data_IF_301424765850
#
_entry.id   IF_301424765850
#
_cell.length_a   1.000
_cell.length_b   1.000
_cell.length_c   1.000
_cell.angle_alpha   90.00
_cell.angle_beta   90.00
_cell.angle_gamma   90.00
#
_symmetry.space_group_name_H-M   'P 1'
#
loop_
_entity.id
_entity.type
_entity.pdbx_description
1 polymer ?
#
# COMPACT_ATOMS: atom_id res chain seq x y z
N UNK A 1 -43.23 -11.85 -21.39
CA UNK A 1 -42.38 -11.41 -21.76
C UNK A 1 -42.10 -9.97 -21.16
N UNK A 2 -42.71 -10.09 -19.49
CA UNK A 2 -42.75 -8.90 -18.59
C UNK A 2 -42.12 -9.21 -17.37
N UNK A 3 -41.33 -10.25 -17.16
CA UNK A 3 -40.51 -10.75 -15.40
C UNK A 3 -39.29 -11.00 -15.97
N UNK A 4 -38.95 -10.42 -17.15
CA UNK A 4 -37.36 -10.08 -16.99
C UNK A 4 -36.54 -9.10 -16.43
N UNK A 5 -37.64 -7.88 -16.34
CA UNK A 5 -37.20 -6.64 -15.91
C UNK A 5 -37.03 -6.45 -14.63
N UNK A 6 -38.04 -6.80 -14.21
CA UNK A 6 -37.71 -7.06 -12.22
C UNK A 6 -36.39 -7.52 -11.80
N UNK A 7 -35.90 -8.62 -12.57
CA UNK A 7 -34.91 -9.43 -12.09
C UNK A 7 -33.68 -8.79 -12.34
N UNK A 8 -33.45 -8.04 -13.17
CA UNK A 8 -32.50 -7.41 -14.06
C UNK A 8 -32.16 -5.76 -12.64
N UNK A 9 -33.24 -5.11 -12.70
CA UNK A 9 -33.27 -3.93 -11.47
C UNK A 9 -33.04 -4.49 -10.37
N UNK A 10 -33.62 -5.82 -9.89
CA UNK A 10 -33.10 -6.22 -8.30
C UNK A 10 -31.94 -6.89 -8.01
N UNK A 11 -30.80 -7.49 -9.20
CA UNK A 11 -29.61 -7.48 -9.54
C UNK A 11 -28.97 -6.56 -9.47
N UNK A 12 -29.47 -5.63 -10.11
CA UNK A 12 -28.61 -4.23 -10.29
C UNK A 12 -28.70 -3.65 -9.00
N UNK A 13 -29.54 -3.28 -7.95
CA UNK A 13 -30.01 -2.68 -6.93
C UNK A 13 -28.65 -3.45 -6.07
N UNK A 14 -28.88 -4.76 -6.05
CA UNK A 14 -27.91 -5.99 -5.09
C UNK A 14 -26.74 -5.78 -5.50
N UNK A 15 -25.77 -5.48 -6.06
CA UNK A 15 -24.56 -5.06 -6.69
C UNK A 15 -24.15 -3.67 -6.33
N UNK A 16 -25.55 -2.33 -5.90
CA UNK A 16 -24.81 -1.34 -6.21
C UNK A 16 -24.69 -1.07 -4.46
N UNK A 17 -25.48 -2.06 -3.73
CA UNK A 17 -25.81 -1.68 -2.51
C UNK A 17 -24.37 -2.82 -1.69
N UNK A 18 -23.87 -4.19 -2.12
CA UNK A 18 -22.79 -4.57 -2.07
C UNK A 18 -21.46 -3.84 -2.25
N UNK A 19 -21.54 -2.82 -3.25
CA UNK A 19 -20.12 -1.94 -3.60
C UNK A 19 -20.43 -0.93 -2.64
N UNK A 20 -21.45 -0.19 -1.99
CA UNK A 20 -21.45 0.99 -0.77
C UNK A 20 -21.12 0.29 0.61
N UNK A 21 -21.12 -0.92 1.04
CA UNK A 21 -21.09 -1.50 1.84
C UNK A 21 -19.63 -1.93 1.83
N UNK A 22 -19.04 -2.29 0.65
CA UNK A 22 -17.35 -2.51 0.78
C UNK A 22 -16.78 -1.05 0.87
N UNK A 23 -17.29 0.08 0.34
CA UNK A 23 -17.13 1.42 -0.09
C UNK A 23 -16.86 2.17 1.50
N UNK A 24 -18.04 1.66 2.58
CA UNK A 24 -18.18 2.38 3.56
C UNK A 24 -17.41 1.88 4.95
N UNK A 25 -16.39 0.66 4.46
CA UNK A 25 -15.28 0.24 5.69
C UNK A 25 -13.70 0.30 5.28
N UNK A 26 -13.77 1.18 4.61
CA UNK A 26 -12.07 1.06 3.83
C UNK A 26 -11.32 1.89 4.95
N UNK A 27 -12.15 3.59 5.51
CA UNK A 27 -11.38 3.71 6.67
C UNK A 27 -11.72 3.12 8.09
N UNK A 28 -12.66 2.53 8.48
CA UNK A 28 -12.96 1.75 9.46
C UNK A 28 -11.99 0.82 9.51
N UNK A 29 -11.85 -0.45 8.47
CA UNK A 29 -11.01 -1.44 8.27
C UNK A 29 -9.33 -0.74 9.09
N UNK A 30 -9.08 0.51 8.15
CA UNK A 30 -7.43 1.22 8.18
C UNK A 30 -8.15 1.57 9.96
N UNK A 31 -8.51 2.09 10.65
CA UNK A 31 -8.54 2.09 11.94
C UNK A 31 -8.42 1.01 12.86
N UNK A 32 -9.28 -0.55 12.35
CA UNK A 32 -9.33 -1.57 13.16
C UNK A 32 -8.00 -2.35 13.19
N UNK A 33 -7.39 -1.92 12.02
CA UNK A 33 -6.04 -2.23 11.61
C UNK A 33 -4.88 -1.76 12.68
N UNK A 34 -5.00 -0.53 12.62
CA UNK A 34 -4.34 0.43 13.64
C UNK A 34 -4.60 0.21 14.80
N UNK A 35 -5.43 -0.06 15.62
CA UNK A 35 -6.26 -0.39 17.13
C UNK A 35 -5.50 -1.50 17.43
N UNK A 36 -5.00 -2.33 16.65
CA UNK A 36 -4.97 -4.02 17.11
C UNK A 36 -3.59 -3.75 16.79
N UNK A 37 -2.51 -3.05 16.82
CA UNK A 37 -0.99 -2.97 16.66
C UNK A 37 -0.75 -2.05 17.45
N UNK A 38 -0.96 -0.46 17.71
CA UNK A 38 -1.12 0.23 18.22
C UNK A 38 0.03 0.17 19.55
N UNK A 39 -0.14 -0.63 20.30
CA UNK A 39 0.76 -1.11 21.46
C UNK A 39 2.16 -1.91 21.10
N UNK A 40 1.84 -2.74 20.23
CA UNK A 40 3.23 -3.15 19.28
C UNK A 40 3.99 -2.40 18.69
N UNK A 41 3.76 -0.89 18.39
CA UNK A 41 4.54 0.12 17.52
C UNK A 41 5.58 0.82 18.53
N UNK A 42 7.18 0.14 18.70
CA UNK A 42 8.04 0.72 19.36
C UNK A 42 8.61 2.43 19.53
N UNK A 43 8.15 3.07 18.63
CA UNK A 43 8.44 4.37 18.44
C UNK A 43 8.24 5.05 17.02
N UNK A 44 7.43 6.13 16.89
CA UNK A 44 7.10 6.65 15.51
C UNK A 44 7.69 6.70 14.33
N UNK A 45 7.84 6.32 13.68
CA UNK A 45 9.10 6.11 12.22
C UNK A 45 8.73 7.30 11.42
N UNK A 46 9.60 7.78 10.92
CA UNK A 46 9.85 9.15 10.32
C UNK A 46 9.82 8.26 8.87
N UNK A 47 10.22 7.30 8.37
CA UNK A 47 9.94 6.99 6.83
C UNK A 47 9.53 5.36 7.12
N UNK A 48 8.38 5.68 6.06
CA UNK A 48 8.14 3.72 5.42
C UNK A 48 8.52 3.36 4.16
N UNK A 49 9.49 1.94 4.42
CA UNK A 49 10.37 1.87 2.97
C UNK A 49 9.20 0.63 2.31
N UNK A 50 9.47 0.65 1.54
CA UNK A 50 8.68 -0.56 0.72
C UNK A 50 9.59 -1.65 -0.11
N UNK A 51 9.96 -2.64 0.39
CA UNK A 51 11.45 -3.35 -0.26
C UNK A 51 10.23 -4.18 -1.32
N UNK A 52 10.91 -3.90 -2.71
CA UNK A 52 10.32 -4.82 -4.23
C UNK A 52 11.15 -5.74 -3.87
N UNK A 53 10.81 -6.89 -4.63
CA UNK A 53 11.49 -8.37 -5.63
C UNK A 53 13.19 -7.80 -5.52
N UNK A 54 13.70 -8.93 -4.99
CA UNK A 54 14.98 -9.00 -5.31
C UNK A 54 16.23 -7.82 -3.91
N UNK A 55 14.93 -6.66 -3.28
CA UNK A 55 15.61 -6.11 -2.15
C UNK A 55 15.12 -6.46 -0.82
N UNK A 56 14.53 -7.64 -0.70
CA UNK A 56 14.39 -8.32 0.92
C UNK A 56 15.48 -7.99 1.56
N UNK A 57 16.61 -8.69 0.91
CA UNK A 57 17.76 -8.80 1.86
C UNK A 57 18.78 -7.40 2.27
N UNK A 58 17.90 -6.24 1.99
CA UNK A 58 18.23 -4.50 2.32
C UNK A 58 17.72 -4.66 4.01
N UNK A 59 16.74 -5.39 4.04
CA UNK A 59 16.18 -5.20 5.40
C UNK A 59 17.20 -5.42 6.71
N UNK A 60 18.09 -6.52 6.24
CA UNK A 60 19.30 -7.29 7.05
C UNK A 60 20.12 -5.49 7.78
N UNK A 61 20.19 -4.63 6.51
CA UNK A 61 20.44 -3.35 7.12
C UNK A 61 19.76 -2.49 7.91
N UNK A 62 18.84 -3.18 8.11
CA UNK A 62 18.28 -2.16 9.38
C UNK A 62 18.44 -3.30 10.85
N UNK A 63 19.15 -1.73 11.56
CA UNK A 63 19.36 -2.13 13.08
C UNK A 63 17.50 -1.97 13.43
N UNK A 64 17.26 -3.72 13.75
CA UNK A 64 16.16 -3.95 14.46
C UNK A 64 15.41 -4.13 15.53
N UNK A 65 14.50 -2.82 15.79
CA UNK A 65 13.80 -2.80 17.13
C UNK A 65 12.62 -3.66 17.50
N UNK A 66 11.54 -3.87 16.64
CA UNK A 66 10.66 -5.28 16.65
C UNK A 66 10.22 -5.69 15.20
N UNK A 67 9.33 -6.46 15.53
CA UNK A 67 9.11 -6.75 14.07
C UNK A 67 7.23 -7.15 14.15
N UNK A 68 6.70 -6.86 13.22
CA UNK A 68 5.38 -7.42 13.17
C UNK A 68 4.58 -8.15 11.86
N UNK A 69 4.17 -9.41 12.37
CA UNK A 69 3.86 -10.26 11.29
C UNK A 69 2.25 -9.67 10.53
N UNK A 70 1.77 -9.93 8.96
CA UNK A 70 1.09 -9.28 9.07
C UNK A 70 -0.54 -10.17 9.05
N UNK A 71 0.06 -11.36 9.88
CA UNK A 71 -1.25 -12.33 10.27
C UNK A 71 -1.80 -11.73 12.04
N UNK A 72 -0.87 -11.23 12.87
CA UNK A 72 -1.11 -10.47 13.66
C UNK A 72 -2.20 -9.24 13.86
N UNK A 73 -2.09 -8.35 12.47
CA UNK A 73 -3.21 -7.26 12.25
C UNK A 73 -4.36 -7.79 11.96
N UNK A 74 -5.25 -7.54 12.72
CA UNK A 74 -7.16 -7.74 12.02
C UNK A 74 -7.17 -7.13 10.86
N UNK A 75 -7.82 -8.23 9.96
CA UNK A 75 -8.17 -7.64 8.42
C UNK A 75 -7.30 -7.32 7.78
N UNK A 76 -5.94 -7.23 7.98
CA UNK A 76 -5.08 -6.92 7.18
C UNK A 76 -4.71 -8.03 5.69
N UNK A 77 -4.37 -7.87 4.89
CA UNK A 77 -4.21 -8.28 3.67
C UNK A 77 -3.05 -9.00 3.88
N UNK A 78 -2.71 -10.43 3.99
CA UNK A 78 -1.75 -11.35 3.60
C UNK A 78 -1.32 -11.66 2.13
N UNK A 79 -0.03 -11.82 1.76
CA UNK A 79 0.04 -12.40 0.46
C UNK A 79 -0.22 -14.06 0.25
N UNK A 80 -0.75 -14.31 -1.17
CA UNK A 80 -0.88 -15.56 -1.04
C UNK A 80 0.04 -16.31 -1.71
N UNK A 81 1.36 -15.60 -2.08
CA UNK A 81 2.78 -16.27 -2.71
C UNK A 81 3.13 -17.30 -1.74
N UNK A 82 3.61 -18.23 -1.99
CA UNK A 82 4.60 -19.19 -1.06
C UNK A 82 5.90 -18.35 -0.95
N UNK A 83 6.73 -18.35 0.02
CA UNK A 83 7.88 -17.57 0.33
C UNK A 83 7.75 -16.24 0.65
N UNK A 84 6.52 -15.37 0.39
CA UNK A 84 6.39 -13.91 0.72
C UNK A 84 5.68 -13.89 2.34
N UNK A 85 6.78 -14.22 3.38
CA UNK A 85 6.81 -13.71 4.48
C UNK A 85 6.16 -11.94 4.94
N UNK A 86 5.13 -11.91 4.66
CA UNK A 86 4.56 -10.21 5.26
C UNK A 86 4.61 -9.75 6.53
N UNK A 87 5.69 -8.95 6.79
CA UNK A 87 5.64 -7.98 8.05
C UNK A 87 6.19 -7.02 7.91
N UNK A 88 5.84 -5.67 9.03
CA UNK A 88 6.53 -4.94 8.99
C UNK A 88 8.06 -5.17 10.06
N UNK A 89 9.26 -4.40 9.83
CA UNK A 89 9.98 -4.37 10.51
C UNK A 89 9.85 -2.74 11.09
N UNK A 90 10.62 -2.85 11.96
CA UNK A 90 10.42 -1.56 12.93
C UNK A 90 11.98 -1.49 13.32
N UNK A 91 12.75 -0.25 12.55
CA UNK A 91 14.07 -0.42 13.44
C UNK A 91 15.05 0.90 12.98
N UNK A 92 16.23 1.17 12.26
CA UNK A 92 16.77 2.43 11.94
C UNK A 92 17.58 1.96 11.21
N UNK A 93 17.79 3.07 10.17
CA UNK A 93 18.95 3.19 9.48
C UNK A 93 19.88 4.05 9.67
N UNK A 94 20.66 4.11 10.42
CA UNK A 94 21.67 5.41 10.93
C UNK A 94 21.06 5.55 11.99
N UNK A 95 20.35 7.29 11.90
CA UNK A 95 20.05 7.65 12.87
C UNK A 95 17.91 8.15 12.57
N UNK A 96 17.87 7.35 11.63
CA UNK A 96 16.24 7.39 10.55
C UNK A 96 15.24 6.27 11.40
N UNK A 97 14.36 6.92 11.97
CA UNK A 97 13.55 5.61 11.93
C UNK A 97 12.60 5.12 11.39
N UNK A 98 12.60 4.43 10.84
CA UNK A 98 11.88 3.53 10.24
C UNK A 98 10.89 2.64 10.34
N UNK A 99 9.42 2.45 8.93
CA UNK A 99 9.19 0.87 9.54
C UNK A 99 9.39 0.53 7.94
N UNK A 100 9.95 -0.72 7.65
CA UNK A 100 10.57 -1.57 6.26
C UNK A 100 8.85 -2.37 6.32
N UNK A 101 8.18 -2.17 5.05
CA UNK A 101 7.28 -3.66 4.63
C UNK A 101 8.38 -4.27 3.84
N UNK A 102 8.48 -5.34 4.28
CA UNK A 102 9.14 -6.67 3.91
C UNK A 102 8.07 -7.60 3.37
N UNK A 103 7.77 -7.60 2.23
CA UNK A 103 6.74 -8.50 1.73
C UNK A 103 5.66 -7.64 1.38
N UNK A 104 4.91 -7.81 0.33
CA UNK A 104 3.37 -7.22 -0.10
C UNK A 104 2.65 -7.93 -1.15
N UNK A 105 1.38 -7.61 -0.88
CA UNK A 105 -0.13 -8.22 -1.48
C UNK A 105 0.05 -7.55 -2.76
N UNK A 106 0.04 -7.85 -3.70
CA UNK A 106 -0.16 -7.48 -5.14
C UNK A 106 -1.97 -7.34 -5.57
N UNK A 107 -2.17 -6.53 -6.62
CA UNK A 107 -3.26 -6.43 -7.33
C UNK A 107 -3.77 -7.40 -8.05
N UNK A 108 -2.64 -8.66 -8.73
CA UNK A 108 -2.66 -9.65 -9.56
C UNK A 108 -3.13 -10.73 -8.50
N UNK A 109 -3.03 -10.57 -7.45
CA UNK A 109 -3.26 -12.01 -6.39
C UNK A 109 -5.20 -11.53 -6.24
N UNK A 110 -5.89 -10.99 -6.59
CA UNK A 110 -7.14 -10.63 -7.02
C UNK A 110 -8.18 -9.95 -5.37
N UNK A 111 -7.03 -9.26 -4.62
CA UNK A 111 -6.98 -8.19 -3.87
C UNK A 111 -7.71 -6.73 -4.62
N UNK A 112 -8.44 -6.48 -3.83
CA UNK A 112 -9.39 -5.06 -4.34
C UNK A 112 -8.24 -4.04 -3.72
N UNK A 113 -8.15 -2.94 -5.00
CA UNK A 113 -7.33 -1.78 -5.18
C UNK A 113 -7.41 -0.76 -3.94
N UNK A 114 -8.18 -0.96 -3.03
CA UNK A 114 -8.41 -0.64 -1.48
C UNK A 114 -7.74 -1.28 -0.14
N UNK A 115 -6.95 -2.60 -0.74
CA UNK A 115 -6.73 -3.50 0.50
C UNK A 115 -5.29 -3.41 0.07
N UNK A 116 -4.47 -3.33 -1.18
CA UNK A 116 -3.49 -3.20 -2.19
C UNK A 116 -2.61 -2.04 -1.39
N UNK A 117 -3.85 -0.80 -1.09
CA UNK A 117 -2.99 0.10 -0.94
C UNK A 117 -2.98 0.32 0.45
N UNK A 118 -3.49 -0.33 1.64
CA UNK A 118 -3.93 -0.58 2.81
C UNK A 118 -2.88 -0.18 4.00
N UNK A 119 -1.83 -1.26 3.09
CA UNK A 119 -0.17 -1.19 4.36
C UNK A 119 0.51 0.39 4.10
N UNK A 120 0.17 1.27 3.12
CA UNK A 120 0.75 2.26 2.85
C UNK A 120 -0.38 3.49 3.72
N UNK A 121 -1.59 3.71 3.69
CA UNK A 121 -2.37 4.03 4.31
C UNK A 121 -2.04 3.79 6.00
N UNK A 122 -1.61 2.34 6.44
CA UNK A 122 -1.28 2.22 7.75
C UNK A 122 -0.22 2.80 8.74
N UNK A 123 0.86 2.43 7.19
CA UNK A 123 2.09 3.30 7.99
C UNK A 123 2.05 4.68 7.80
N UNK A 124 1.06 5.00 7.28
CA UNK A 124 1.17 6.76 7.27
C UNK A 124 0.65 6.83 8.53
N UNK A 125 -0.58 6.37 9.29
CA UNK A 125 -1.33 6.33 10.22
C UNK A 125 -0.18 5.85 11.45
N UNK A 126 0.97 5.26 11.29
CA UNK A 126 2.09 5.06 12.41
C UNK A 126 2.86 6.44 12.69
N UNK A 127 2.74 7.02 11.93
CA UNK A 127 3.70 8.96 11.63
C UNK A 127 4.53 8.55 10.87
N UNK A 128 4.41 7.84 9.52
CA UNK A 128 5.54 8.13 8.51
C UNK A 128 5.11 9.03 8.06
N UNK A 129 6.43 10.14 7.53
CA UNK A 129 6.28 11.45 6.95
C UNK A 129 6.94 11.22 5.12
N UNK A 130 7.42 9.97 5.03
CA UNK A 130 8.41 9.86 3.72
C UNK A 130 7.90 8.49 3.43
N UNK A 131 7.17 8.38 2.02
CA UNK A 131 7.40 7.11 1.40
C UNK A 131 8.62 6.54 0.06
N UNK A 132 9.15 5.54 0.89
CA UNK A 132 10.19 5.13 -0.37
C UNK A 132 9.56 3.55 -1.08
N UNK A 133 9.22 3.93 -2.49
CA UNK A 133 8.97 2.91 -3.05
C UNK A 133 10.14 2.29 -3.98
N UNK A 134 10.23 0.93 -3.71
CA UNK A 134 10.99 0.08 -4.87
C UNK A 134 10.45 -1.22 -5.34
N UNK A 135 10.31 -1.80 -6.47
CA UNK A 135 10.28 -2.79 -7.04
C UNK A 135 11.59 -3.07 -7.95
N UNK A 136 11.09 -4.41 -8.66
CA UNK A 136 11.97 -4.69 -9.83
C UNK A 136 11.29 -4.24 -11.08
N UNK A 137 12.10 -4.30 -12.39
CA UNK A 137 11.01 -3.87 -13.61
C UNK A 137 12.18 -4.23 -14.37
N UNK A 138 11.57 -4.77 -15.80
CA UNK A 138 12.31 -5.35 -17.00
C UNK A 138 12.79 -3.90 -17.50
N UNK A 139 14.45 -4.09 -18.07
CA UNK A 139 14.62 -2.52 -18.13
C UNK A 139 14.33 -2.87 -19.97
N UNK A 140 14.06 -2.05 -20.74
CA UNK A 140 13.62 -1.29 -22.32
C UNK A 140 14.89 -0.78 -22.85
N UNK A 141 15.18 -0.01 -22.44
CA UNK A 141 16.79 0.66 -23.01
C UNK A 141 17.82 -0.32 -22.79
N UNK A 142 18.42 -0.16 -23.94
CA UNK A 142 19.40 -1.30 -24.62
C UNK A 142 20.76 -0.46 -23.49
N UNK A 143 20.51 0.82 -22.87
CA UNK A 143 22.10 0.83 -22.49
C UNK A 143 21.85 0.20 -20.80
N UNK A 144 20.60 -0.37 -20.31
CA UNK A 144 20.09 -0.49 -19.05
C UNK A 144 20.98 -1.97 -18.64
N UNK A 145 21.89 -2.13 -17.82
CA UNK A 145 22.45 -3.63 -17.16
C UNK A 145 21.34 -4.08 -16.09
N UNK A 146 21.58 -5.08 -15.75
CA UNK A 146 21.02 -5.91 -14.70
C UNK A 146 21.60 -5.43 -13.76
N UNK A 147 20.88 -4.94 -12.72
CA UNK A 147 21.33 -4.63 -11.22
C UNK A 147 21.54 -2.95 -11.21
N UNK A 148 21.50 -2.42 -12.41
CA UNK A 148 21.32 -0.74 -12.70
C UNK A 148 19.45 -0.20 -11.78
N UNK A 149 19.99 0.92 -10.89
CA UNK A 149 19.08 1.25 -10.13
C UNK A 149 18.39 2.11 -11.44
N UNK A 150 17.04 2.95 -11.32
CA UNK A 150 16.34 4.15 -11.46
C UNK A 150 15.38 4.36 -11.21
N UNK A 151 15.99 6.03 -11.00
CA UNK A 151 14.71 6.75 -10.40
C UNK A 151 13.27 7.29 -11.40
N UNK A 152 12.36 7.24 -10.46
CA UNK A 152 11.26 7.25 -11.58
C UNK A 152 10.35 8.86 -10.61
N UNK A 153 10.46 9.64 -11.67
CA UNK A 153 10.33 11.10 -11.30
C UNK A 153 8.92 11.56 -11.85
N UNK A 154 7.99 11.01 -12.41
CA UNK A 154 6.72 10.87 -12.87
C UNK A 154 6.38 9.86 -13.08
N UNK A 155 5.08 9.78 -13.24
CA UNK A 155 3.97 8.55 -13.58
C UNK A 155 2.59 8.99 -14.67
N UNK A 156 2.74 7.92 -15.49
CA UNK A 156 1.30 7.80 -16.04
C UNK A 156 1.01 6.72 -15.90
N UNK A 157 -0.55 6.28 -15.55
CA UNK A 157 -1.38 5.30 -15.00
C UNK A 157 -2.36 5.38 -16.11
N UNK A 158 -2.19 4.30 -16.95
CA UNK A 158 -3.56 4.25 -17.74
C UNK A 158 -4.53 3.02 -17.29
N UNK A 159 -4.09 1.75 -16.87
CA UNK A 159 -4.02 0.63 -16.72
C UNK A 159 -4.20 0.38 -15.02
N UNK A 160 -4.31 0.54 -14.37
CA UNK A 160 -4.30 0.15 -12.92
C UNK A 160 -5.24 1.01 -12.41
N UNK A 161 -6.04 0.45 -11.64
CA UNK A 161 -6.87 0.89 -10.77
C UNK A 161 -6.86 1.64 -9.79
N UNK A 162 -7.73 3.02 -9.97
CA UNK A 162 -7.74 4.00 -8.69
C UNK A 162 -8.07 3.51 -7.54
N UNK A 163 -7.16 3.92 -6.77
CA UNK A 163 -8.04 3.26 -5.29
C UNK A 163 -8.70 4.82 -4.60
N UNK A 164 -8.63 6.06 -5.56
CA UNK A 164 -9.30 7.05 -5.00
C UNK A 164 -10.95 7.05 -5.54
N UNK A 165 -11.27 6.58 -6.95
CA UNK A 165 -12.16 6.11 -6.91
C UNK A 165 -13.87 5.51 -5.68
N UNK A 166 -14.75 6.26 -5.85
CA UNK A 166 -15.95 6.22 -4.64
C UNK A 166 -15.80 7.02 -4.05
N UNK A 167 -16.14 6.65 -2.75
CA UNK A 167 -16.46 8.04 -1.29
C UNK A 167 -15.43 8.25 -1.13
N UNK A 168 -15.09 9.64 -0.78
CA UNK A 168 -14.09 10.10 -0.27
C UNK A 168 -14.35 10.22 1.63
N UNK A 169 -13.07 9.79 2.10
CA UNK A 169 -12.99 10.32 3.78
C UNK A 169 -12.07 11.42 4.02
N UNK A 170 -12.65 12.50 4.07
CA UNK A 170 -11.72 13.30 4.77
C UNK A 170 -10.13 13.44 5.31
N UNK A 171 -10.38 12.49 6.15
CA UNK A 171 -9.36 11.62 7.28
C UNK A 171 -8.10 11.41 6.48
N UNK A 172 -8.53 10.73 4.81
CA UNK A 172 -7.72 9.93 4.06
C UNK A 172 -7.05 11.15 3.59
N UNK A 173 -7.33 12.20 2.91
CA UNK A 173 -7.30 13.52 2.28
C UNK A 173 -7.83 14.09 1.64
N UNK A 174 -7.83 14.94 1.33
CA UNK A 174 -8.53 15.53 -0.29
C UNK A 174 -8.98 15.33 -1.12
N UNK A 175 -10.46 15.49 -1.43
CA UNK A 175 -11.25 14.76 -2.73
C UNK A 175 -10.08 14.49 -4.16
N UNK A 176 -9.57 15.59 -4.65
CA UNK A 176 -9.04 16.06 -5.73
C UNK A 176 -7.41 16.28 -5.58
N UNK A 177 -6.43 15.59 -5.27
CA UNK A 177 -5.38 15.74 -4.73
C UNK A 177 -4.92 16.54 -6.18
N UNK A 178 -3.99 17.52 -5.84
CA UNK A 178 -2.87 17.74 -7.50
C UNK A 178 -1.70 16.82 -7.48
N UNK A 179 -1.88 16.29 -8.83
CA UNK A 179 -1.13 15.26 -8.71
C UNK A 179 -0.29 15.84 -9.99
N UNK A 180 0.28 17.03 -10.43
CA UNK A 180 1.36 17.86 -11.40
C UNK A 180 2.64 17.48 -10.93
N UNK A 181 2.38 17.09 -9.48
CA UNK A 181 3.85 16.22 -8.66
C UNK A 181 3.77 15.05 -7.99
N UNK A 182 3.80 14.30 -8.88
CA UNK A 182 3.60 12.60 -7.92
C UNK A 182 4.78 12.85 -6.84
N UNK A 183 6.05 12.97 -7.23
CA UNK A 183 7.14 12.23 -6.64
C UNK A 183 7.86 13.87 -6.19
N UNK A 184 7.91 13.70 -4.31
CA UNK A 184 9.14 15.15 -4.38
C UNK A 184 10.29 15.42 -4.88
N UNK A 185 10.42 16.64 -5.23
CA UNK A 185 11.28 17.31 -6.48
C UNK A 185 12.91 17.11 -5.64
N UNK A 186 12.48 17.38 -4.22
CA UNK A 186 13.59 17.59 -3.27
C UNK A 186 14.54 16.31 -2.99
N UNK A 187 13.42 15.50 -3.01
CA UNK A 187 13.96 13.94 -2.64
C UNK A 187 14.64 13.04 -3.81
N UNK A 188 14.20 13.95 -4.91
CA UNK A 188 14.82 13.46 -6.51
C UNK A 188 16.42 14.27 -6.59
N UNK A 189 16.49 14.99 -5.99
CA UNK A 189 17.67 15.59 -5.98
C UNK A 189 19.23 15.35 -5.24
N UNK A 190 18.98 14.32 -4.28
CA UNK A 190 19.63 13.49 -2.97
C UNK A 190 20.08 12.55 -3.85
#
# INVERSE_FOLDING_TARGET
TIECTLCEHSIAMNKIAGKEDIMQNVYEKLISCYESIREKIPFTPRVALVLGSGLGDYAEKIRVEAELDYHEIDGFPVSTVPGHAGKFIFGWIGSVPVVCMKGRVHFYEGYPVSDVVLPIRLMKRMGAELLFLTNASGGINPSFSAGDLMLLTDHISLFAPNPLIGQNFDELGVRFPDMTQVYDRKLQEI
#
